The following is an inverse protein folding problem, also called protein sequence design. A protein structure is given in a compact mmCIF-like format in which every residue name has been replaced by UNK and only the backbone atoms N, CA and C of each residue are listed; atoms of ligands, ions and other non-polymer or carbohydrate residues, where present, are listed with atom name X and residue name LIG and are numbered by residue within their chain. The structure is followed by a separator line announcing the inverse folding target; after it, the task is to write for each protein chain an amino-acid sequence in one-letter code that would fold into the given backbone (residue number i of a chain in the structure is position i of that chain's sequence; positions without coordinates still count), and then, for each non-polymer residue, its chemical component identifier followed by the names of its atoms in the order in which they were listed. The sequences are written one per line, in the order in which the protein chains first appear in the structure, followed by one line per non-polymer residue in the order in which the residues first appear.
data_IF_552650866760
#
_entry.id   IF_552650866760
#
_cell.length_a   1.000
_cell.length_b   1.000
_cell.length_c   1.000
_cell.angle_alpha   90.00
_cell.angle_beta   90.00
_cell.angle_gamma   90.00
#
_symmetry.space_group_name_H-M   'P 1'
#
loop_
_entity.id
_entity.type
_entity.pdbx_description
1 polymer ?
#
# COMPACT_ATOMS: atom_id res chain seq x y z
N UNK A 1 -6.12 -4.53 12.98
CA UNK A 1 -7.41 -3.53 12.75
C UNK A 1 -8.17 -3.89 11.21
N UNK A 2 -9.28 -3.19 11.19
CA UNK A 2 -10.35 -3.16 9.99
C UNK A 2 -9.79 -1.93 8.91
N UNK A 3 -10.02 -2.24 7.97
CA UNK A 3 -10.54 -1.33 7.14
C UNK A 3 -11.05 0.21 7.72
N UNK A 4 -12.07 0.06 8.25
CA UNK A 4 -12.84 1.24 8.80
C UNK A 4 -11.99 2.02 9.85
N UNK A 5 -11.54 0.85 10.78
CA UNK A 5 -10.80 1.49 11.46
C UNK A 5 -9.60 2.62 11.23
N UNK A 6 -8.38 1.89 10.45
CA UNK A 6 -7.40 2.31 9.59
C UNK A 6 -8.22 3.33 8.91
N UNK A 7 -9.32 3.33 8.26
CA UNK A 7 -9.32 5.03 7.75
C UNK A 7 -9.60 6.27 8.60
N UNK A 8 -10.09 6.11 9.86
CA UNK A 8 -9.97 7.06 11.29
C UNK A 8 -9.08 7.08 11.68
N UNK A 9 -8.24 6.18 11.62
CA UNK A 9 -6.80 6.09 12.26
C UNK A 9 -6.46 7.58 11.65
N UNK A 10 -5.23 8.26 12.34
CA UNK A 10 -4.20 9.15 12.56
C UNK A 10 -3.20 8.74 11.11
N UNK A 11 -2.14 9.57 10.77
CA UNK A 11 -1.06 9.24 10.02
C UNK A 11 -0.31 8.65 10.42
N UNK A 12 0.10 8.62 11.80
CA UNK A 12 1.44 7.84 12.84
C UNK A 12 0.58 6.56 13.02
N UNK A 13 -0.52 6.36 13.45
CA UNK A 13 -1.41 4.95 13.62
C UNK A 13 -1.25 4.41 11.87
N UNK A 14 -1.59 5.14 11.08
CA UNK A 14 -1.28 4.70 9.95
C UNK A 14 -0.52 3.81 9.36
N UNK A 15 1.11 4.97 9.64
CA UNK A 15 2.11 4.35 9.31
C UNK A 15 2.55 3.01 9.67
N UNK A 16 2.66 3.17 11.34
CA UNK A 16 2.88 2.11 12.13
C UNK A 16 1.70 0.63 11.53
N UNK A 17 0.21 1.02 11.21
CA UNK A 17 -0.19 -0.41 10.58
C UNK A 17 0.48 -1.12 9.12
N UNK A 18 1.29 0.01 8.55
CA UNK A 18 1.40 0.03 7.56
C UNK A 18 2.82 -0.98 7.69
N UNK A 19 3.98 -0.79 8.63
CA UNK A 19 5.24 -1.33 9.07
C UNK A 19 5.07 -2.83 9.49
N UNK A 20 3.59 -2.75 10.17
CA UNK A 20 3.92 -4.15 10.62
C UNK A 20 3.06 -5.36 10.13
N UNK A 21 2.23 -4.13 8.94
CA UNK A 21 1.65 -5.58 7.66
C UNK A 21 2.78 -6.18 7.11
N UNK A 22 1.81 -7.02 5.99
CA UNK A 22 2.94 -7.53 5.16
C UNK A 22 3.04 -7.04 3.83
N UNK A 23 4.22 -6.31 3.77
CA UNK A 23 5.33 -5.73 2.35
C UNK A 23 4.69 -7.25 1.43
N UNK A 24 3.93 -6.92 0.06
CA UNK A 24 3.82 -7.45 -1.05
C UNK A 24 4.71 -7.30 -2.18
N UNK A 25 4.95 -5.85 -2.85
CA UNK A 25 5.25 -5.44 -3.66
C UNK A 25 5.32 -4.10 -3.54
N UNK A 26 6.52 -3.16 -4.50
CA UNK A 26 6.30 -1.79 -5.30
C UNK A 26 6.43 -1.40 -6.71
N UNK A 27 6.31 -0.41 -6.82
CA UNK A 27 6.16 -0.11 -8.70
C UNK A 27 6.49 1.56 -8.43
N UNK A 28 6.95 1.82 -9.48
CA UNK A 28 7.86 3.07 -9.70
C UNK A 28 6.78 3.68 -10.46
N UNK A 29 6.43 4.77 -10.25
CA UNK A 29 5.85 5.88 -11.62
C UNK A 29 6.47 7.05 -11.51
N UNK A 30 7.68 7.14 -12.08
CA UNK A 30 8.20 8.84 -12.31
C UNK A 30 9.13 8.72 -11.16
N UNK A 31 9.01 9.93 -10.30
CA UNK A 31 9.55 9.88 -8.80
C UNK A 31 8.56 9.47 -7.91
N UNK A 32 7.60 8.41 -7.43
CA UNK A 32 6.73 8.24 -6.65
C UNK A 32 7.00 6.55 -6.66
N UNK A 33 7.12 5.95 -5.90
CA UNK A 33 7.10 4.67 -5.64
C UNK A 33 5.81 4.62 -4.53
N UNK A 34 4.99 3.63 -5.25
CA UNK A 34 3.65 2.69 -4.74
C UNK A 34 4.03 1.32 -4.51
N UNK A 35 4.11 1.68 -2.43
CA UNK A 35 4.21 0.56 -2.31
C UNK A 35 2.66 -0.35 -1.35
N UNK A 36 2.55 -1.46 -2.10
CA UNK A 36 1.59 -2.51 -1.61
C UNK A 36 2.09 -3.31 -0.40
N UNK A 37 1.00 -3.37 1.06
CA UNK A 37 0.95 -3.63 1.79
C UNK A 37 -0.30 -4.17 2.39
N UNK A 38 -0.35 -5.53 2.74
CA UNK A 38 -1.18 -6.71 3.09
C UNK A 38 -1.42 -6.65 4.87
N UNK A 39 -2.64 -6.24 5.25
CA UNK A 39 -3.01 -5.75 6.81
C UNK A 39 -4.14 -6.94 7.23
N UNK A 40 -3.95 -8.14 6.81
CA UNK A 40 -4.46 -9.19 7.04
C UNK A 40 -6.10 -9.29 6.61
N UNK A 41 -7.12 -8.49 6.28
CA UNK A 41 -8.50 -8.34 5.73
C UNK A 41 -8.49 -7.38 4.64
N UNK A 42 -7.18 -6.52 4.51
CA UNK A 42 -7.70 -5.34 3.27
C UNK A 42 -6.17 -5.14 2.86
N UNK A 43 -5.97 -4.55 2.00
CA UNK A 43 -4.56 -3.73 1.29
C UNK A 43 -4.11 -2.23 1.79
N UNK A 44 -3.14 -1.86 1.37
CA UNK A 44 -3.12 -0.33 1.57
C UNK A 44 -2.29 -0.32 0.46
N UNK A 45 -2.36 0.47 -0.82
CA UNK A 45 -0.93 1.05 -1.88
C UNK A 45 -0.92 2.69 -0.72
N UNK A 46 0.49 2.85 -0.39
CA UNK A 46 1.30 3.77 0.23
C UNK A 46 2.13 4.40 -1.22
N UNK A 47 1.57 5.63 -1.48
CA UNK A 47 2.65 6.68 -1.97
C UNK A 47 3.43 7.59 -1.62
N UNK A 48 5.16 6.89 -1.92
CA UNK A 48 5.51 8.11 -1.43
C UNK A 48 6.70 8.16 -2.57
N UNK A 49 6.97 9.73 -1.49
CA UNK A 49 7.54 10.76 -2.76
C UNK A 49 9.42 10.27 -2.28
N UNK A 50 10.04 9.88 -3.23
CA UNK A 50 11.64 9.13 -3.01
C UNK A 50 11.88 10.59 -2.83
N UNK A 51 12.60 11.50 -3.39
CA UNK A 51 13.04 12.86 -3.40
C UNK A 51 12.82 13.24 -2.32
N UNK A 52 11.33 13.55 -1.68
CA UNK A 52 11.38 14.67 -0.55
C UNK A 52 11.17 13.52 0.68
N UNK A 53 11.57 11.84 0.75
CA UNK A 53 11.73 11.22 1.16
C UNK A 53 10.19 11.22 2.58
N UNK A 54 8.94 11.91 1.82
CA UNK A 54 7.88 11.72 2.56
C UNK A 54 6.55 10.67 2.43
N UNK A 55 5.22 9.99 2.84
CA UNK A 55 4.81 9.42 2.62
C UNK A 55 3.41 10.84 2.52
N UNK A 56 2.92 10.29 0.74
CA UNK A 56 1.87 11.48 0.16
C UNK A 56 0.39 11.33 0.45
N UNK A 57 0.35 9.52 0.36
CA UNK A 57 -1.25 9.25 0.91
C UNK A 57 -0.73 7.18 1.15
N UNK A 58 -1.94 7.12 1.78
CA UNK A 58 -2.61 5.80 2.08
C UNK A 58 -3.74 5.71 1.71
N UNK A 59 -3.82 4.55 0.70
CA UNK A 59 -5.16 3.91 -0.13
C UNK A 59 -5.36 2.77 0.67
N UNK A 60 -5.88 2.72 1.15
CA UNK A 60 -6.44 1.50 1.92
C UNK A 60 -7.88 0.79 1.32
N UNK A 61 -7.36 -0.88 0.68
CA UNK A 61 -8.64 -1.46 -0.27
C UNK A 61 -8.82 -3.08 0.00
N UNK A 62 -9.87 -3.26 -0.22
CA UNK A 62 -10.19 -5.05 0.33
C UNK A 62 -9.79 -5.89 -1.22
N UNK A 63 -9.92 -5.32 -2.40
CA UNK A 63 -9.89 -6.25 -3.67
C UNK A 63 -10.41 -5.38 -4.79
N UNK A 64 -9.85 -5.71 -5.86
CA UNK A 64 -10.17 -4.57 -7.03
C UNK A 64 -9.22 -4.14 -8.11
N UNK A 65 -9.54 -3.50 -8.93
CA UNK A 65 -8.62 -2.66 -10.27
C UNK A 65 -7.11 -2.43 -9.72
N UNK A 66 -6.98 -2.06 -7.94
CA UNK A 66 -5.57 -1.90 -7.59
C UNK A 66 -5.01 -2.20 -7.68
N UNK A 67 -5.02 -3.62 -7.21
CA UNK A 67 -3.47 -5.12 -7.63
C UNK A 67 -3.05 -5.57 -9.27
N UNK A 68 -4.46 -4.92 -10.36
CA UNK A 68 -4.20 -5.54 -11.28
C UNK A 68 -2.71 -4.39 -12.14
N UNK A 69 -1.89 -3.53 -11.32
CA UNK A 69 -0.81 -2.95 -11.63
C UNK A 69 0.35 -4.02 -10.93
N UNK A 70 0.27 -4.54 -9.76
CA UNK A 70 1.12 -5.13 -9.50
C UNK A 70 0.69 -6.61 -9.63
N UNK A 71 -0.16 -7.27 -10.40
CA UNK A 71 -0.18 -8.58 -11.00
C UNK A 71 0.73 -8.69 -12.36
N UNK A 72 0.34 -7.38 -12.96
CA UNK A 72 1.10 -7.39 -14.51
C UNK A 72 2.86 -7.83 -14.13
N UNK A 73 3.34 -7.05 -12.90
CA UNK A 73 4.89 -7.38 -12.64
C UNK A 73 4.88 -8.71 -11.73
N UNK A 74 3.77 -9.42 -11.07
CA UNK A 74 4.50 -10.80 -10.50
C UNK A 74 3.76 -11.88 -12.02
N UNK A 75 4.71 -12.08 -12.62
CA UNK A 75 4.41 -13.20 -13.44
C UNK A 75 4.13 -14.55 -12.93
N UNK A 76 2.75 -14.66 -12.57
CA UNK A 76 2.29 -16.16 -12.18
C UNK A 76 2.88 -16.95 -13.38
N UNK A 77 3.63 -17.71 -13.11
CA UNK A 77 4.21 -18.70 -13.79
C UNK A 77 3.16 -20.02 -13.48
N UNK A 78 2.30 -20.27 -14.38
CA UNK A 78 1.14 -21.21 -14.36
C UNK A 78 2.06 -22.63 -14.95
#
# INVERSE_FOLDING_TARGET
MTLYEFIQADTDQKALAVWNGIYIADRQEGRLRMQLYHLGSFYVEVVYDVPQNRILHFKPFRKGLLLAPYLEQIRLSF
#
